data_IF_998919087239
#
_entry.id   IF_998919087239
#
_cell.length_a   1.000
_cell.length_b   1.000
_cell.length_c   1.000
_cell.angle_alpha   90.00
_cell.angle_beta   90.00
_cell.angle_gamma   90.00
#
_symmetry.space_group_name_H-M   'P 1'
#
loop_
_entity.id
_entity.type
_entity.pdbx_description
1 polymer ?
#
# COMPACT_ATOMS: atom_id res chain seq x y z
N UNK A 1 -15.99 14.24 -5.85
CA UNK A 1 -14.67 14.34 -6.40
C UNK A 1 -13.92 12.58 -6.15
N UNK A 2 -14.04 12.23 -5.70
CA UNK A 2 -13.48 10.84 -5.82
C UNK A 2 -14.18 9.96 -4.88
N UNK A 3 -14.72 8.74 -4.59
CA UNK A 3 -15.81 8.05 -4.06
C UNK A 3 -15.22 6.85 -3.75
N UNK A 4 -15.73 6.62 -2.35
CA UNK A 4 -14.70 5.84 -1.71
C UNK A 4 -15.00 3.94 -2.21
N UNK A 5 -15.87 4.00 -2.81
CA UNK A 5 -15.96 2.39 -3.52
C UNK A 5 -15.36 2.68 -4.81
N UNK A 6 -14.53 3.74 -5.38
CA UNK A 6 -13.68 3.46 -6.31
C UNK A 6 -12.25 2.47 -5.92
N UNK A 7 -12.47 1.34 -6.31
CA UNK A 7 -11.72 0.01 -6.25
C UNK A 7 -10.84 -0.38 -7.30
N UNK A 8 -10.24 -1.03 -7.64
CA UNK A 8 -9.23 -1.82 -8.33
C UNK A 8 -10.03 -2.75 -9.32
N UNK A 9 -10.63 -3.72 -8.53
CA UNK A 9 -11.56 -4.68 -8.76
C UNK A 9 -12.54 -3.75 -9.27
N UNK A 10 -12.91 -4.21 -10.68
CA UNK A 10 -14.21 -3.88 -11.32
C UNK A 10 -13.63 -3.13 -12.57
N UNK A 11 -12.90 -2.50 -12.24
CA UNK A 11 -12.16 -1.33 -13.05
C UNK A 11 -10.62 -1.55 -13.98
N UNK A 12 -9.65 -2.31 -13.10
CA UNK A 12 -8.53 -2.93 -13.68
C UNK A 12 -8.54 -4.32 -13.26
N UNK A 13 -9.34 -5.92 -13.87
CA UNK A 13 -9.64 -7.06 -13.22
C UNK A 13 -8.37 -7.68 -13.04
N UNK A 14 -7.08 -7.18 -14.88
CA UNK A 14 -5.87 -8.18 -15.09
C UNK A 14 -5.13 -7.60 -13.65
N UNK A 15 -4.85 -6.31 -13.12
CA UNK A 15 -4.04 -5.72 -12.05
C UNK A 15 -4.85 -6.44 -10.66
N UNK A 16 -5.92 -6.37 -10.38
CA UNK A 16 -6.86 -7.57 -9.17
C UNK A 16 -6.57 -8.55 -8.92
N UNK A 17 -6.69 -9.11 -10.33
CA UNK A 17 -6.32 -10.79 -10.06
C UNK A 17 -4.64 -11.10 -9.97
N UNK A 18 -3.83 -10.34 -10.44
CA UNK A 18 -2.13 -10.15 -9.92
C UNK A 18 -2.10 -9.76 -8.41
N UNK A 19 -2.81 -9.34 -7.84
CA UNK A 19 -2.74 -8.94 -6.46
C UNK A 19 -3.72 -10.07 -5.77
N UNK A 20 -4.25 -10.79 -6.35
CA UNK A 20 -4.93 -11.89 -5.46
C UNK A 20 -4.15 -13.12 -5.41
N UNK A 21 -3.62 -13.51 -6.35
CA UNK A 21 -2.59 -14.55 -6.68
C UNK A 21 -1.46 -13.94 -5.71
N UNK A 22 -0.90 -12.84 -5.57
CA UNK A 22 0.04 -12.91 -4.69
C UNK A 22 -0.02 -12.92 -3.11
N UNK A 23 -1.25 -12.54 -3.04
CA UNK A 23 -2.05 -12.96 -1.77
C UNK A 23 -1.92 -14.12 -1.29
N UNK A 24 -2.50 -14.59 -2.35
CA UNK A 24 -2.60 -16.59 -2.39
C UNK A 24 -1.36 -17.35 -2.01
N UNK A 25 -0.14 -16.52 -2.88
CA UNK A 25 1.28 -16.87 -2.94
C UNK A 25 2.10 -17.09 -1.62
N UNK A 26 1.56 -15.94 -1.44
CA UNK A 26 2.37 -15.89 0.38
C UNK A 26 1.72 -16.67 1.41
N UNK A 27 0.43 -16.58 1.55
CA UNK A 27 0.20 -17.91 2.43
C UNK A 27 0.40 -19.56 1.79
N UNK A 28 0.80 -19.72 0.80
CA UNK A 28 0.68 -20.86 0.39
C UNK A 28 1.81 -21.31 0.28
N UNK A 29 3.04 -20.34 0.33
CA UNK A 29 4.68 -20.35 -0.01
C UNK A 29 4.83 -20.28 1.75
N UNK A 30 6.11 -20.98 1.83
CA UNK A 30 7.18 -21.12 3.16
C UNK A 30 8.40 -19.82 2.95
N UNK A 31 8.37 -18.54 3.02
CA UNK A 31 9.37 -17.97 3.20
C UNK A 31 10.33 -17.74 3.36
N UNK A 32 11.63 -17.99 3.16
CA UNK A 32 12.85 -18.75 3.72
C UNK A 32 13.86 -17.83 3.30
N UNK A 33 13.26 -16.46 3.05
CA UNK A 33 14.12 -15.42 2.32
C UNK A 33 15.08 -14.67 3.69
N UNK A 34 16.00 -14.59 4.05
CA UNK A 34 16.34 -13.90 5.28
C UNK A 34 16.41 -12.11 5.78
N UNK A 35 15.68 -12.02 4.56
CA UNK A 35 15.61 -10.23 4.55
C UNK A 35 14.25 -10.07 4.42
N UNK A 36 13.16 -11.30 4.36
CA UNK A 36 11.80 -10.74 4.16
C UNK A 36 11.28 -11.07 5.46
N UNK A 37 9.85 -10.38 5.31
CA UNK A 37 9.14 -10.58 6.83
C UNK A 37 7.31 -9.96 6.15
N UNK A 38 7.03 -10.42 6.84
CA UNK A 38 5.20 -9.89 6.80
C UNK A 38 4.76 -8.64 7.77
N UNK A 39 4.52 -7.21 6.89
CA UNK A 39 4.03 -6.10 7.86
C UNK A 39 2.74 -6.20 8.11
N UNK A 40 2.61 -5.91 9.34
CA UNK A 40 1.65 -5.88 9.88
C UNK A 40 0.53 -5.28 9.23
N UNK A 41 -1.02 -5.34 9.75
CA UNK A 41 -1.85 -4.93 8.73
C UNK A 41 -2.02 -2.98 9.33
N UNK A 42 -1.53 -2.95 10.19
CA UNK A 42 -1.28 -1.25 10.84
C UNK A 42 -0.21 -0.53 9.58
N UNK A 43 0.80 -1.50 9.47
CA UNK A 43 1.97 -0.68 8.08
C UNK A 43 0.92 -0.38 6.61
N UNK A 44 0.41 -1.68 6.69
CA UNK A 44 -0.26 -1.27 5.29
C UNK A 44 -1.78 -0.47 5.21
N UNK A 45 -2.25 -0.41 6.36
CA UNK A 45 -2.85 0.90 6.39
C UNK A 45 -2.20 2.80 6.55
N UNK A 46 -1.74 2.38 7.01
CA UNK A 46 -0.87 3.86 6.94
C UNK A 46 -0.31 4.44 5.31
N UNK A 47 0.52 2.68 5.19
CA UNK A 47 1.22 3.22 3.67
C UNK A 47 -0.14 3.70 2.52
N UNK A 48 -1.66 3.34 2.52
CA UNK A 48 -3.00 3.11 1.99
C UNK A 48 -3.45 5.05 2.14
N UNK A 49 -2.48 5.72 2.97
CA UNK A 49 -3.31 7.03 3.61
C UNK A 49 -3.11 7.83 2.77
N UNK A 50 -3.73 8.95 3.25
CA UNK A 50 -3.77 10.20 2.34
C UNK A 50 -2.59 11.00 2.36
N UNK A 51 -0.86 10.72 3.04
CA UNK A 51 -0.35 11.20 3.15
C UNK A 51 0.42 10.95 2.36
N UNK A 52 -0.18 10.37 1.00
CA UNK A 52 0.79 10.41 0.06
C UNK A 52 0.83 11.48 -0.88
N UNK A 53 -0.41 12.18 -0.68
CA UNK A 53 -0.76 13.81 -1.49
C UNK A 53 0.20 14.94 -0.48
N UNK A 54 0.46 14.88 0.78
CA UNK A 54 1.32 15.93 1.09
C UNK A 54 2.71 16.19 0.54
N UNK A 55 3.40 17.51 -0.44
CA UNK A 55 4.51 17.27 -0.22
C UNK A 55 4.84 18.29 1.14
N UNK A 56 6.23 17.62 1.79
CA UNK A 56 6.50 18.03 2.93
C UNK A 56 8.39 18.03 3.09
N UNK A 57 9.02 19.10 2.03
CA UNK A 57 10.42 18.94 2.19
C UNK A 57 10.80 19.61 3.36
N UNK A 58 11.72 19.61 4.20
CA UNK A 58 12.65 20.20 4.93
C UNK A 58 12.40 19.32 6.58
N UNK A 59 12.03 19.74 7.94
CA UNK A 59 12.33 19.38 8.93
C UNK A 59 10.48 19.44 8.95
N UNK A 60 10.14 18.97 10.39
CA UNK A 60 9.17 19.29 11.06
C UNK A 60 9.41 20.36 11.94
N UNK A 61 8.07 21.95 11.69
CA UNK A 61 8.50 23.13 12.33
C UNK A 61 9.84 23.99 11.24
N UNK A 62 9.88 23.59 9.95
CA UNK A 62 10.90 23.67 9.16
C UNK A 62 10.74 23.30 7.99
N UNK A 63 9.91 23.71 7.25
CA UNK A 63 9.22 23.11 6.29
C UNK A 63 9.36 24.44 4.92
N UNK A 64 9.47 23.40 3.58
CA UNK A 64 9.12 24.73 2.63
C UNK A 64 8.08 25.00 2.33
N UNK A 65 7.11 24.03 2.48
CA UNK A 65 5.51 24.15 1.78
C UNK A 65 4.77 23.94 3.53
N UNK A 66 3.63 24.26 3.93
CA UNK A 66 2.53 24.80 4.49
C UNK A 66 1.83 23.54 4.15
#
# INVERSE_FOLDING_TARGET
MFSKDMTIAGYDDTLWNAMENERRRQEDHIELIASENYASPRVMEAQGSVLTNKYAEGYPGKRYYG
#
